data_IF_615671256318
#
_entry.id   IF_615671256318
#
_cell.length_a   1.000
_cell.length_b   1.000
_cell.length_c   1.000
_cell.angle_alpha   90.00
_cell.angle_beta   90.00
_cell.angle_gamma   90.00
#
_symmetry.space_group_name_H-M   'P 1'
#
loop_
_entity.id
_entity.type
_entity.pdbx_description
1 polymer ?
#
# COMPACT_ATOMS: atom_id res chain seq x y z
N UNK A 1 1.91 29.74 -4.53
CA UNK A 1 2.70 29.05 -5.09
C UNK A 1 2.44 27.55 -4.60
N UNK A 2 0.94 27.23 -5.22
CA UNK A 2 1.19 25.68 -4.68
C UNK A 2 2.43 24.91 -5.34
N UNK A 3 3.77 24.97 -4.88
CA UNK A 3 4.75 23.91 -5.44
C UNK A 3 3.69 22.49 -5.13
N UNK A 4 3.53 21.84 -5.97
CA UNK A 4 3.27 20.51 -5.60
C UNK A 4 4.32 19.47 -5.60
N UNK A 5 5.07 19.12 -4.27
CA UNK A 5 5.91 18.34 -3.41
C UNK A 5 6.21 17.01 -3.64
N UNK A 6 6.87 16.53 -4.82
CA UNK A 6 6.81 15.32 -5.18
C UNK A 6 7.37 14.07 -4.15
N UNK A 7 6.89 13.27 -3.25
CA UNK A 7 7.96 12.78 -2.30
C UNK A 7 7.59 11.36 -2.56
N UNK A 8 8.80 10.87 -2.88
CA UNK A 8 9.44 9.55 -2.91
C UNK A 8 10.14 8.57 -1.95
N UNK A 9 9.08 7.13 -1.90
CA UNK A 9 9.69 6.58 -0.49
C UNK A 9 10.81 5.84 -1.32
N UNK A 10 11.93 5.81 -0.20
CA UNK A 10 13.24 4.85 -0.68
C UNK A 10 13.05 3.41 -0.58
N UNK A 11 12.42 2.92 -0.21
CA UNK A 11 11.71 1.72 0.39
C UNK A 11 11.32 0.78 -0.50
N UNK A 12 9.62 1.33 -0.97
CA UNK A 12 8.66 0.88 -1.71
C UNK A 12 8.70 1.47 -3.02
N UNK A 13 9.10 2.54 -3.19
CA UNK A 13 9.45 3.24 -4.66
C UNK A 13 8.06 3.81 -4.78
N UNK A 14 7.11 4.14 -4.07
CA UNK A 14 5.65 4.54 -4.02
C UNK A 14 6.00 5.83 -4.36
N UNK A 15 5.38 6.47 -4.52
CA UNK A 15 5.53 8.36 -4.91
C UNK A 15 4.03 9.31 -4.46
N UNK A 16 4.19 10.17 -3.82
CA UNK A 16 3.07 11.07 -3.26
C UNK A 16 3.26 12.25 -4.41
N UNK A 17 1.93 12.43 -4.83
CA UNK A 17 2.21 14.39 -5.41
C UNK A 17 0.73 15.24 -4.47
N UNK A 18 1.66 16.07 -3.64
CA UNK A 18 0.49 16.49 -2.80
C UNK A 18 -0.32 14.99 -1.91
N UNK A 19 -1.68 14.83 -1.95
CA UNK A 19 -2.00 13.74 -1.02
C UNK A 19 -2.27 12.83 -1.82
N UNK A 20 -2.66 12.71 -3.47
CA UNK A 20 -2.52 11.57 -3.68
C UNK A 20 -1.22 10.75 -4.35
N UNK A 21 -1.16 9.05 -3.34
CA UNK A 21 -0.61 8.31 -3.70
C UNK A 21 -0.41 7.51 -5.46
N UNK A 22 0.71 7.14 -5.46
CA UNK A 22 1.07 6.66 -6.71
C UNK A 22 1.87 5.16 -6.58
N UNK A 23 1.88 4.17 -7.00
CA UNK A 23 2.53 2.90 -7.33
C UNK A 23 3.76 3.02 -7.76
N UNK A 24 4.98 2.62 -7.43
CA UNK A 24 6.28 2.84 -8.13
C UNK A 24 5.95 2.72 -9.81
N UNK A 25 4.45 2.04 -10.11
CA UNK A 25 4.23 1.68 -11.34
C UNK A 25 3.56 2.99 -12.32
N UNK A 26 3.60 3.86 -11.64
CA UNK A 26 3.23 5.16 -11.73
C UNK A 26 1.48 5.42 -11.83
N UNK A 27 0.50 3.70 -11.44
CA UNK A 27 -0.48 3.61 -11.18
C UNK A 27 -0.94 4.44 -9.64
N UNK A 28 -2.42 5.00 -9.97
CA UNK A 28 -3.00 5.75 -8.86
C UNK A 28 -2.73 4.37 -7.78
N UNK A 29 -3.11 4.84 -6.62
CA UNK A 29 -3.10 4.13 -5.60
C UNK A 29 -3.35 4.29 -4.11
N UNK A 30 -4.11 3.43 -3.36
CA UNK A 30 -4.45 3.63 -1.93
C UNK A 30 -3.14 3.34 -0.75
N UNK A 31 -2.81 4.27 0.48
CA UNK A 31 -2.32 4.14 1.40
C UNK A 31 -2.19 3.19 2.43
N UNK A 32 -3.65 2.38 2.42
CA UNK A 32 -3.58 1.17 3.34
C UNK A 32 -3.60 -0.23 1.85
N UNK A 33 -3.71 0.15 1.08
CA UNK A 33 -3.60 -1.38 -0.33
C UNK A 33 -1.85 -1.24 -0.23
N UNK A 34 -1.26 -0.09 0.08
CA UNK A 34 0.12 -0.53 -0.18
C UNK A 34 0.84 -0.95 1.17
N UNK A 35 0.06 -0.45 2.14
CA UNK A 35 0.37 -0.72 3.75
C UNK A 35 0.40 -2.46 3.56
N UNK A 36 -0.69 -2.90 3.22
CA UNK A 36 -1.10 -4.02 3.24
C UNK A 36 0.09 -5.31 2.31
N UNK A 37 -0.35 -4.40 1.34
CA UNK A 37 1.01 -5.32 0.29
C UNK A 37 1.99 -5.31 0.22
N UNK A 38 2.66 -4.19 0.49
CA UNK A 38 4.33 -3.56 0.56
C UNK A 38 4.70 -3.23 2.00
N UNK A 39 4.07 -2.62 2.73
CA UNK A 39 4.94 -1.54 3.50
C UNK A 39 5.10 -2.34 5.31
N UNK A 40 4.00 -3.76 5.47
CA UNK A 40 3.77 -4.15 6.35
C UNK A 40 4.43 -5.61 6.48
N UNK A 41 4.95 -5.91 4.87
CA UNK A 41 5.80 -6.96 4.75
C UNK A 41 7.18 -7.05 5.12
N UNK A 42 7.92 -8.04 4.89
CA UNK A 42 9.41 -8.07 4.81
C UNK A 42 10.16 -6.89 3.82
N UNK A 43 9.10 -6.54 2.57
CA UNK A 43 9.50 -5.46 1.72
C UNK A 43 9.48 -4.07 2.10
N UNK A 44 8.69 -3.67 3.58
CA UNK A 44 8.40 -2.33 4.32
C UNK A 44 10.41 -1.97 4.85
N UNK A 45 11.00 -2.67 4.84
CA UNK A 45 12.07 -2.38 5.02
C UNK A 45 12.51 -2.08 6.63
N UNK A 46 11.78 -2.98 7.83
CA UNK A 46 11.79 -2.52 9.14
C UNK A 46 11.20 -1.16 9.76
N UNK A 47 10.62 -1.05 8.91
CA UNK A 47 9.83 0.45 9.76
C UNK A 47 9.92 1.49 8.69
N UNK A 48 11.37 1.39 7.79
CA UNK A 48 11.81 3.08 7.26
C UNK A 48 10.63 3.43 6.06
N UNK A 49 9.75 2.81 5.77
CA UNK A 49 8.82 2.85 4.44
C UNK A 49 8.25 4.26 5.18
N UNK A 50 7.84 5.13 4.39
CA UNK A 50 7.45 6.45 4.38
C UNK A 50 5.90 6.67 4.06
N UNK A 51 5.02 5.48 3.84
CA UNK A 51 3.94 5.32 4.04
C UNK A 51 2.96 5.47 4.84
N UNK A 52 1.98 7.09 5.74
CA UNK A 52 1.47 7.19 6.38
C UNK A 52 0.56 6.01 7.14
N UNK A 53 0.40 5.27 6.12
CA UNK A 53 -0.56 4.20 6.41
C UNK A 53 0.29 2.66 7.30
N UNK A 54 1.60 2.84 7.32
CA UNK A 54 2.28 1.95 7.76
C UNK A 54 2.15 1.48 9.29
N UNK A 55 1.46 0.05 9.43
CA UNK A 55 1.66 -0.37 10.54
C UNK A 55 0.17 -0.60 11.25
N UNK A 56 -0.59 -0.17 9.92
CA UNK A 56 -2.40 -0.18 10.01
C UNK A 56 -2.52 -1.14 9.09
N UNK A 57 -3.91 -2.27 9.52
CA UNK A 57 -4.42 -3.25 9.19
C UNK A 57 -5.36 -2.99 8.31
N UNK A 58 -6.22 -3.47 7.21
CA UNK A 58 -7.31 -3.01 6.09
C UNK A 58 -6.70 -2.97 5.01
N UNK A 59 -7.42 -2.74 4.12
CA UNK A 59 -6.95 -2.27 2.13
C UNK A 59 -6.77 -3.67 1.64
N UNK A 60 -6.16 -3.65 0.49
CA UNK A 60 -5.75 -5.07 0.02
C UNK A 60 -4.84 -5.71 0.99
N UNK A 61 -4.37 -6.93 1.31
CA UNK A 61 -3.61 -7.63 1.88
C UNK A 61 -3.56 -9.01 1.05
N UNK A 62 -1.78 -9.31 1.40
CA UNK A 62 -2.00 -11.11 0.29
C UNK A 62 -2.95 -12.18 1.13
N UNK A 63 -3.44 -12.49 2.34
CA UNK A 63 -4.41 -13.42 2.60
C UNK A 63 -5.52 -13.22 1.63
N UNK A 64 -6.08 -12.09 1.24
CA UNK A 64 -7.61 -12.25 0.95
C UNK A 64 -6.88 -12.50 -0.99
N UNK A 65 -6.11 -11.45 -1.51
CA UNK A 65 -5.14 -11.80 -2.59
C UNK A 65 -4.88 -13.17 -2.76
N UNK A 66 -4.33 -14.28 -1.85
CA UNK A 66 -4.19 -15.59 -2.03
C UNK A 66 -5.57 -16.33 -1.68
N UNK A 67 -6.37 -15.81 -0.80
CA UNK A 67 -7.70 -16.53 -0.89
C UNK A 67 -8.42 -16.56 -1.80
N UNK A 68 -8.73 -15.55 -3.16
CA UNK A 68 -9.26 -15.27 -4.18
C UNK A 68 -8.51 -16.19 -5.33
N UNK A 69 -7.37 -16.10 -5.39
CA UNK A 69 -6.89 -17.01 -6.44
C UNK A 69 -7.22 -18.59 -6.14
N UNK A 70 -7.12 -18.88 -4.48
CA UNK A 70 -7.68 -20.27 -3.89
C UNK A 70 -9.05 -20.92 -4.24
N UNK A 71 -10.04 -19.53 -4.81
CA UNK A 71 -11.14 -19.83 -4.61
C UNK A 71 -11.85 -20.14 -3.23
N UNK A 72 -11.31 -19.30 -1.93
CA UNK A 72 -11.75 -19.69 -0.47
C UNK A 72 -12.37 -18.12 0.17
N UNK A 73 -13.52 -17.89 0.22
CA UNK A 73 -14.24 -17.02 1.17
C UNK A 73 -13.11 -16.53 2.69
N UNK A 74 -12.45 -15.30 2.97
CA UNK A 74 -12.56 -15.24 4.53
C UNK A 74 -13.54 -14.97 4.82
N UNK A 75 -13.74 -15.08 6.03
CA UNK A 75 -14.46 -14.50 7.09
C UNK A 75 -14.68 -13.07 7.02
N UNK A 76 -16.12 -12.31 6.86
CA UNK A 76 -16.41 -11.28 7.07
C UNK A 76 -15.90 -10.02 5.63
N UNK A 77 -15.76 -10.72 4.74
CA UNK A 77 -16.07 -10.56 3.09
C UNK A 77 -16.95 -10.81 2.33
N UNK A 78 -17.97 -9.81 2.85
CA UNK A 78 -19.64 -9.88 1.97
C UNK A 78 -19.08 -9.16 0.74
N UNK A 79 -19.42 -9.85 -0.65
CA UNK A 79 -19.16 -9.60 -1.60
C UNK A 79 -20.14 -8.74 -2.60
#
# INVERSE_FOLDING_TARGET
MSSSSIRRCTVCQACWIGPQLFWSTGAPGNNLDLAGLVCNTDYGGAGRCANPARGRLGGDTWEQREAWIRGITLPGEIG
#
